data_IF_230757620992
#
_entry.id   IF_230757620992
#
_cell.length_a   1.000
_cell.length_b   1.000
_cell.length_c   1.000
_cell.angle_alpha   90.00
_cell.angle_beta   90.00
_cell.angle_gamma   90.00
#
_symmetry.space_group_name_H-M   'P 1'
#
loop_
_entity.id
_entity.type
_entity.pdbx_description
1 polymer ?
#
# COMPACT_ATOMS: atom_id res chain seq x y z
N UNK A 1 46.49 13.90 6.87
CA UNK A 1 44.97 13.71 7.11
C UNK A 1 44.24 13.09 5.30
N UNK A 2 44.33 11.32 6.06
CA UNK A 2 43.43 10.77 4.94
C UNK A 2 41.93 11.05 5.05
N UNK A 3 41.27 11.89 3.79
CA UNK A 3 40.31 11.73 3.58
C UNK A 3 39.17 10.78 3.58
N UNK A 4 38.09 10.41 3.81
CA UNK A 4 37.48 9.17 4.08
C UNK A 4 36.84 8.81 3.06
N UNK A 5 37.33 7.46 2.54
CA UNK A 5 36.72 6.98 1.34
C UNK A 5 35.42 7.03 1.40
N UNK A 6 34.58 7.68 0.27
CA UNK A 6 33.41 7.29 0.26
C UNK A 6 33.04 6.34 0.66
N UNK A 7 31.78 6.06 1.63
CA UNK A 7 31.61 4.60 2.44
C UNK A 7 31.07 3.67 1.38
N UNK A 8 31.44 2.27 1.56
CA UNK A 8 31.48 1.37 0.71
C UNK A 8 29.81 1.12 0.57
N UNK A 9 29.75 0.81 -1.10
CA UNK A 9 28.29 0.96 -1.86
C UNK A 9 28.02 -0.23 -0.92
N UNK A 10 26.55 -0.23 -0.54
CA UNK A 10 26.14 -1.05 0.32
C UNK A 10 25.71 -2.45 -0.79
N UNK A 11 26.00 -3.21 -0.54
CA UNK A 11 25.90 -4.40 -0.82
C UNK A 11 24.86 -5.58 -0.02
N UNK A 12 24.44 -6.83 -0.27
CA UNK A 12 23.54 -7.43 0.14
C UNK A 12 23.94 -8.57 -0.42
N UNK A 13 24.45 -9.99 0.49
CA UNK A 13 24.76 -11.29 -0.13
C UNK A 13 23.39 -12.08 0.75
N UNK A 14 22.91 -12.69 -0.40
CA UNK A 14 21.48 -13.41 0.25
C UNK A 14 22.17 -15.58 -0.02
N UNK A 15 22.00 -16.27 1.15
CA UNK A 15 23.31 -17.00 1.35
C UNK A 15 22.23 -18.32 1.70
N UNK A 16 22.25 -19.31 1.20
CA UNK A 16 21.23 -20.85 0.76
C UNK A 16 20.25 -20.58 0.60
N UNK A 17 20.03 -19.91 -0.88
CA UNK A 17 19.40 -19.86 -1.82
C UNK A 17 18.75 -21.19 -2.40
N UNK A 18 17.93 -21.83 -2.31
CA UNK A 18 17.15 -22.99 -3.06
C UNK A 18 17.42 -22.76 -4.01
N UNK A 19 17.88 -23.90 -4.87
CA UNK A 19 18.48 -23.94 -6.73
C UNK A 19 17.36 -23.55 -6.94
N UNK A 20 15.98 -24.07 -6.96
CA UNK A 20 14.82 -23.79 -7.52
C UNK A 20 13.96 -22.48 -7.27
N UNK A 21 14.57 -21.76 -6.03
CA UNK A 21 14.31 -20.52 -6.03
C UNK A 21 14.83 -19.30 -7.04
N UNK A 22 16.76 -19.76 -7.24
CA UNK A 22 17.19 -19.26 -7.88
C UNK A 22 16.96 -19.28 -9.45
N UNK A 23 17.20 -20.47 -9.55
CA UNK A 23 16.16 -20.76 -11.11
C UNK A 23 15.07 -19.84 -11.72
N UNK A 24 14.34 -19.74 -10.92
CA UNK A 24 13.02 -19.30 -10.92
C UNK A 24 13.39 -18.01 -10.73
N UNK A 25 14.17 -17.43 -9.98
CA UNK A 25 14.23 -16.50 -10.55
C UNK A 25 15.15 -15.08 -11.66
N UNK A 26 16.20 -16.34 -12.23
CA UNK A 26 17.09 -16.00 -13.36
C UNK A 26 16.04 -16.52 -14.26
N UNK A 27 15.43 -17.34 -14.39
CA UNK A 27 14.09 -17.21 -15.47
C UNK A 27 13.21 -16.24 -15.47
N UNK A 28 12.87 -15.41 -14.35
CA UNK A 28 12.13 -14.26 -14.75
C UNK A 28 13.01 -12.85 -14.64
N UNK A 29 14.34 -12.54 -14.48
CA UNK A 29 15.22 -12.12 -15.07
C UNK A 29 15.57 -11.99 -16.44
N UNK A 30 15.76 -13.38 -17.62
CA UNK A 30 15.53 -13.24 -18.34
C UNK A 30 14.48 -13.04 -19.15
N UNK A 31 13.42 -13.42 -18.98
CA UNK A 31 12.31 -13.42 -19.46
C UNK A 31 11.64 -11.16 -19.57
N UNK A 32 12.31 -10.43 -18.74
CA UNK A 32 12.44 -9.29 -18.94
C UNK A 32 13.94 -8.66 -19.38
N UNK A 33 14.61 -9.33 -19.84
CA UNK A 33 15.96 -8.51 -20.73
C UNK A 33 16.64 -7.97 -19.49
N UNK A 34 16.72 -8.58 -18.25
CA UNK A 34 17.67 -7.74 -17.52
C UNK A 34 18.55 -9.36 -16.92
N UNK A 35 19.98 -8.40 -16.27
CA UNK A 35 20.62 -9.60 -15.56
C UNK A 35 19.81 -9.73 -14.21
N UNK A 36 20.55 -10.71 -13.55
CA UNK A 36 19.79 -11.49 -12.09
C UNK A 36 19.88 -10.49 -10.87
N UNK A 37 21.17 -9.92 -11.35
CA UNK A 37 21.01 -8.73 -10.43
C UNK A 37 20.80 -7.79 -10.37
N UNK A 38 20.49 -6.82 -11.70
CA UNK A 38 19.63 -5.76 -11.81
C UNK A 38 17.97 -6.23 -11.58
N UNK A 39 17.55 -7.60 -11.98
CA UNK A 39 16.34 -7.61 -11.37
C UNK A 39 15.96 -7.90 -9.99
N UNK A 40 16.67 -8.24 -9.10
CA UNK A 40 16.96 -8.26 -7.91
C UNK A 40 16.40 -6.69 -7.08
N UNK A 41 17.49 -6.33 -7.95
CA UNK A 41 17.12 -4.56 -7.28
C UNK A 41 16.22 -3.79 -7.83
N UNK A 42 15.78 -4.06 -8.66
CA UNK A 42 14.17 -3.69 -8.70
C UNK A 42 13.00 -4.37 -8.05
N UNK A 43 13.06 -5.32 -7.82
CA UNK A 43 12.21 -6.16 -7.54
C UNK A 43 12.60 -5.91 -5.73
N UNK A 44 13.45 -5.87 -5.21
CA UNK A 44 13.82 -5.04 -3.67
C UNK A 44 13.35 -3.56 -3.82
N UNK A 45 13.49 -3.12 -4.19
CA UNK A 45 13.33 -1.60 -4.57
C UNK A 45 12.19 -1.21 -4.70
N UNK A 46 11.10 -1.98 -5.39
CA UNK A 46 9.76 -2.01 -5.92
C UNK A 46 9.19 -2.52 -4.01
N UNK A 47 9.71 -3.72 -3.46
CA UNK A 47 9.38 -3.63 -2.04
C UNK A 47 9.18 -3.47 -1.33
N UNK A 48 10.55 -2.84 -0.96
CA UNK A 48 11.00 -1.75 -0.09
C UNK A 48 10.32 -0.26 -0.39
N UNK A 49 9.84 -0.01 -1.37
CA UNK A 49 9.26 1.50 -2.04
C UNK A 49 7.79 1.11 -1.41
N UNK A 50 7.05 -0.01 -1.31
CA UNK A 50 5.50 -0.35 -1.19
C UNK A 50 5.27 0.16 0.56
N UNK A 51 4.26 1.11 0.50
CA UNK A 51 3.89 1.31 2.27
C UNK A 51 3.10 0.40 2.53
N UNK A 52 3.69 0.15 3.87
CA UNK A 52 3.00 -1.22 4.79
C UNK A 52 1.42 -0.79 4.96
N UNK A 53 0.56 -1.47 5.19
CA UNK A 53 -0.78 -1.64 5.25
C UNK A 53 -0.64 -0.91 6.49
N UNK A 54 -0.11 -0.60 7.95
CA UNK A 54 -0.30 0.22 8.64
C UNK A 54 0.34 1.86 8.43
N UNK A 55 1.04 2.54 8.02
CA UNK A 55 1.53 3.20 7.14
C UNK A 55 0.31 4.07 6.35
N UNK A 56 -0.14 3.06 4.96
CA UNK A 56 -1.36 3.68 4.71
C UNK A 56 -2.92 4.19 5.29
N UNK A 57 -2.94 3.09 6.33
CA UNK A 57 -3.69 3.33 7.53
C UNK A 57 -3.20 5.20 8.08
N UNK A 58 -2.19 4.76 8.91
CA UNK A 58 -1.84 5.98 9.34
C UNK A 58 -2.19 7.52 8.37
N UNK A 59 -1.48 7.28 7.22
CA UNK A 59 -2.00 8.47 6.77
C UNK A 59 -3.10 8.88 6.08
N UNK A 60 -4.09 7.74 5.79
CA UNK A 60 -5.52 7.95 5.81
C UNK A 60 -6.09 8.35 7.26
N UNK A 61 -5.85 7.92 8.58
CA UNK A 61 -6.47 8.67 9.50
C UNK A 61 -5.98 10.22 9.36
N UNK A 62 -4.62 10.27 9.03
CA UNK A 62 -4.36 11.77 8.73
C UNK A 62 -5.01 12.90 8.35
N UNK A 63 -5.49 12.51 7.00
CA UNK A 63 -5.93 12.87 5.96
C UNK A 63 -7.46 13.40 6.48
N UNK A 64 -8.20 12.47 7.15
CA UNK A 64 -9.53 12.25 7.44
C UNK A 64 -9.12 13.02 8.44
N UNK A 65 -8.50 13.15 9.62
CA UNK A 65 -8.21 14.28 10.53
C UNK A 65 -8.41 15.76 10.27
N UNK A 66 -8.34 15.63 9.28
CA UNK A 66 -7.26 17.59 8.11
C UNK A 66 -8.46 17.72 8.03
N UNK A 67 -9.44 16.85 7.27
CA UNK A 67 -10.60 17.19 6.09
C UNK A 67 -12.16 17.50 7.30
N UNK A 68 -11.96 16.28 8.37
CA UNK A 68 -12.97 16.77 9.35
C UNK A 68 -13.00 17.93 10.01
N UNK A 69 -11.84 18.67 10.46
CA UNK A 69 -11.04 19.91 11.05
C UNK A 69 -11.63 21.14 10.04
N UNK A 70 -11.43 20.59 8.67
CA UNK A 70 -11.39 21.76 8.18
C UNK A 70 -13.23 22.28 7.76
N UNK A 71 -13.99 20.80 7.91
CA UNK A 71 -15.87 20.97 7.54
C UNK A 71 -16.04 20.97 8.39
N UNK A 72 -15.47 21.47 9.84
CA UNK A 72 -15.79 21.35 11.24
C UNK A 72 -16.72 20.57 11.62
N UNK A 73 -16.19 19.42 10.90
CA UNK A 73 -17.20 18.05 11.84
C UNK A 73 -16.35 16.72 12.45
N UNK A 74 -16.93 16.35 13.05
CA UNK A 74 -16.44 15.07 13.66
C UNK A 74 -16.63 13.96 12.58
N UNK A 75 -15.27 13.05 13.05
CA UNK A 75 -15.57 11.71 12.39
C UNK A 75 -16.52 10.87 12.34
N UNK A 76 -17.43 10.47 11.20
CA UNK A 76 -19.07 9.93 11.81
C UNK A 76 -18.48 7.97 12.28
N UNK A 77 -19.13 7.56 13.16
CA UNK A 77 -18.84 6.32 13.75
C UNK A 77 -19.57 5.47 12.87
N UNK A 78 -19.71 4.10 13.06
CA UNK A 78 -20.11 3.31 12.88
C UNK A 78 -21.67 3.16 12.86
N UNK A 79 -21.96 3.91 13.89
CA UNK A 79 -23.63 3.93 14.06
C UNK A 79 -24.45 5.37 13.32
N UNK A 80 -23.58 6.34 13.08
CA UNK A 80 -23.85 7.20 12.09
C UNK A 80 -23.66 6.71 11.00
N UNK A 81 -22.97 5.80 10.01
CA UNK A 81 -22.98 5.32 8.99
C UNK A 81 -24.07 4.25 8.96
N UNK A 82 -24.45 3.12 9.50
CA UNK A 82 -25.78 2.72 9.89
C UNK A 82 -26.80 3.30 9.94
N UNK A 83 -27.04 4.38 10.12
CA UNK A 83 -28.04 5.34 10.38
C UNK A 83 -28.55 5.58 8.88
N UNK A 84 -27.51 6.41 8.04
CA UNK A 84 -27.20 6.75 6.80
C UNK A 84 -28.20 5.83 5.48
N UNK A 85 -27.60 4.52 6.00
CA UNK A 85 -27.75 3.48 5.05
C UNK A 85 -29.46 2.73 5.14
N UNK A 86 -29.20 3.08 6.57
CA UNK A 86 -31.25 2.49 6.92
C UNK A 86 -32.03 3.84 6.92
N UNK A 87 -31.87 4.91 7.09
CA UNK A 87 -32.78 6.15 5.62
C UNK A 87 -32.95 6.39 4.62
N UNK A 88 -31.54 6.08 3.63
CA UNK A 88 -31.52 5.60 2.19
C UNK A 88 -31.97 4.49 2.45
N UNK A 89 -32.37 3.54 3.15
CA UNK A 89 -33.46 1.99 2.08
C UNK A 89 -34.61 2.65 2.64
N UNK A 90 -35.28 3.13 3.73
CA UNK A 90 -36.58 3.34 4.04
C UNK A 90 -36.95 4.20 2.76
N UNK A 91 -36.37 5.08 2.23
CA UNK A 91 -36.93 6.62 1.49
C UNK A 91 -36.88 5.61 -0.15
N UNK A 92 -36.25 4.78 -0.25
CA UNK A 92 -36.47 3.89 -1.47
C UNK A 92 -37.58 3.10 -1.16
N UNK A 93 -37.82 2.53 -0.29
CA UNK A 93 -38.94 1.53 0.62
C UNK A 93 -40.21 2.63 -0.03
N UNK A 94 -40.49 3.83 0.57
CA UNK A 94 -41.31 4.68 0.76
C UNK A 94 -41.42 5.58 -0.92
N UNK A 95 -40.75 5.62 -1.80
CA UNK A 95 -40.66 6.33 -2.84
C UNK A 95 -41.29 5.23 -3.95
N UNK A 96 -41.02 3.80 -3.80
CA UNK A 96 -41.68 2.85 -4.46
C UNK A 96 -42.83 2.63 -4.13
N UNK A 97 -43.68 2.84 -3.06
CA UNK A 97 -45.00 2.58 -2.83
C UNK A 97 -46.00 3.88 -2.73
N UNK A 98 -45.29 5.20 -3.10
CA UNK A 98 -45.70 6.29 -3.93
C UNK A 98 -45.58 6.11 -5.31
N UNK A 99 -45.80 5.38 -5.80
CA UNK A 99 -45.68 4.99 -7.11
C UNK A 99 -46.55 3.72 -7.92
N UNK A 100 -47.45 3.37 -6.70
CA UNK A 100 -48.33 2.11 -7.08
C UNK A 100 -49.51 2.85 -6.60
#
# INVERSE_FOLDING_TARGET
>A
MQAPYPEAMPNITVRNVPADVHDSLLAKAETEGLSLQRYLVMVLTEHASRRSNAEILAEHQRVMREHYAEIGTTRPTSDDIRKVIDESTKERDRRGERQR
#
